data_IF_208959608142
#
_entry.id   IF_208959608142
#
_cell.length_a   1.000
_cell.length_b   1.000
_cell.length_c   1.000
_cell.angle_alpha   90.00
_cell.angle_beta   90.00
_cell.angle_gamma   90.00
#
_symmetry.space_group_name_H-M   'P 1'
#
loop_
_entity.id
_entity.type
_entity.pdbx_description
1 polymer ?
#
# COMPACT_ATOMS: atom_id res chain seq x y z
N UNK A 1 -2.64 23.74 -4.77
CA UNK A 1 -1.84 22.95 -5.26
C UNK A 1 -1.03 22.66 -4.21
N UNK A 2 -1.05 21.09 -3.08
CA UNK A 2 -0.33 21.08 -2.77
C UNK A 2 1.17 20.82 -3.02
N UNK A 3 2.08 20.80 -2.20
CA UNK A 3 4.01 20.64 -2.89
C UNK A 3 3.99 18.87 -2.70
N UNK A 4 4.75 18.49 -3.59
CA UNK A 4 5.25 17.01 -3.73
C UNK A 4 5.48 16.40 -2.28
N UNK A 5 5.96 15.29 -2.00
CA UNK A 5 6.83 14.17 -1.51
C UNK A 5 7.64 13.17 -2.35
N UNK A 6 8.89 13.36 -2.50
CA UNK A 6 9.60 12.71 -2.93
C UNK A 6 11.16 12.11 -2.30
N UNK A 7 11.66 10.93 -2.59
CA UNK A 7 13.03 10.65 -2.09
C UNK A 7 13.31 10.09 -0.23
N UNK A 8 11.58 9.41 0.13
CA UNK A 8 12.03 9.58 1.16
C UNK A 8 12.26 7.89 1.52
N UNK A 9 13.25 7.76 2.57
CA UNK A 9 13.49 6.24 3.51
C UNK A 9 13.01 6.34 4.67
N UNK A 10 12.49 5.69 5.16
CA UNK A 10 12.04 5.01 6.29
C UNK A 10 12.31 3.25 6.66
N UNK A 11 13.13 3.33 7.95
CA UNK A 11 13.73 1.96 7.85
C UNK A 11 14.25 1.72 9.40
N UNK A 12 14.53 0.14 9.36
CA UNK A 12 14.78 -0.14 10.99
C UNK A 12 13.51 0.26 11.91
N UNK A 13 12.39 -0.10 12.04
CA UNK A 13 11.43 1.06 13.30
C UNK A 13 10.48 -0.77 13.30
N UNK A 14 9.82 -0.79 14.55
CA UNK A 14 8.81 -0.90 15.04
C UNK A 14 8.04 -0.26 15.36
N UNK A 15 6.66 -0.27 14.97
CA UNK A 15 5.18 -0.14 15.06
C UNK A 15 4.58 -1.03 16.07
N UNK A 16 4.09 -0.71 17.36
CA UNK A 16 3.66 -1.44 18.23
C UNK A 16 2.03 -0.78 18.63
N UNK A 17 1.15 -1.38 19.20
CA UNK A 17 0.13 -1.00 19.31
C UNK A 17 -0.73 0.05 18.64
N UNK A 18 -0.75 -0.24 17.60
CA UNK A 18 -1.23 1.14 16.96
C UNK A 18 -2.24 0.48 15.82
N UNK A 19 -3.08 1.69 15.41
CA UNK A 19 -4.29 1.90 14.43
C UNK A 19 -3.78 1.45 13.29
N UNK A 20 -2.71 2.16 12.71
CA UNK A 20 -2.21 1.93 11.32
C UNK A 20 -0.55 2.15 11.85
N UNK A 21 0.17 1.02 10.87
CA UNK A 21 1.80 1.19 11.39
C UNK A 21 1.92 2.07 10.09
N UNK A 22 1.79 1.79 8.43
CA UNK A 22 2.28 2.89 7.67
C UNK A 22 0.97 3.23 7.00
N UNK A 23 1.25 4.62 6.95
CA UNK A 23 0.03 5.16 6.31
C UNK A 23 0.02 6.43 4.91
N UNK A 24 -0.22 6.15 4.16
CA UNK A 24 0.17 6.70 2.42
C UNK A 24 -1.28 7.59 2.43
N UNK A 25 -1.80 8.76 2.58
CA UNK A 25 -2.95 8.95 2.17
C UNK A 25 -3.02 10.80 1.35
N UNK A 26 -4.14 10.62 0.27
CA UNK A 26 -4.28 11.42 -0.25
C UNK A 26 -5.39 11.74 -1.04
N UNK A 27 -5.90 12.93 -1.67
CA UNK A 27 -7.45 12.91 -2.42
C UNK A 27 -7.46 13.42 -3.80
N UNK A 28 -8.09 13.61 -4.44
CA UNK A 28 -8.28 14.05 -5.80
C UNK A 28 -8.29 15.91 -5.22
N UNK A 29 -7.98 16.81 -5.89
CA UNK A 29 -7.69 18.18 -5.40
C UNK A 29 -6.22 18.91 -4.66
N UNK A 30 -5.44 17.88 -4.21
CA UNK A 30 -4.21 17.79 -3.80
C UNK A 30 -3.53 18.26 -5.07
N UNK A 31 -3.18 17.89 -6.00
CA UNK A 31 -2.10 17.60 -6.89
C UNK A 31 -0.72 16.90 -6.38
N UNK A 32 0.47 17.48 -7.45
CA UNK A 32 1.53 16.96 -6.44
C UNK A 32 2.36 15.73 -6.68
N UNK A 33 2.52 15.17 -6.02
CA UNK A 33 3.01 13.71 -5.98
C UNK A 33 3.56 13.28 -4.69
N UNK A 34 3.22 11.86 -4.84
CA UNK A 34 4.17 11.03 -3.63
C UNK A 34 4.97 9.84 -4.39
N UNK A 35 6.07 9.88 -3.97
CA UNK A 35 7.16 9.02 -5.64
C UNK A 35 8.41 8.54 -4.69
N UNK A 36 8.76 7.74 -4.85
CA UNK A 36 10.24 7.33 -4.72
C UNK A 36 10.10 7.08 -3.25
N UNK A 37 9.37 6.32 -2.58
CA UNK A 37 8.87 6.16 -0.91
C UNK A 37 9.69 4.78 -0.92
N UNK A 38 10.74 4.68 0.54
CA UNK A 38 11.34 3.17 0.50
C UNK A 38 11.00 2.98 1.85
N UNK A 39 10.59 1.81 2.09
CA UNK A 39 10.24 0.92 3.62
C UNK A 39 10.90 0.23 3.85
N UNK A 40 12.40 0.09 4.62
CA UNK A 40 12.61 -1.16 4.55
C UNK A 40 13.15 -1.59 5.95
N UNK A 41 12.83 -3.05 6.28
CA UNK A 41 13.68 -3.61 7.67
C UNK A 41 12.14 -3.03 8.62
N UNK A 42 11.07 -3.13 8.64
CA UNK A 42 9.47 -2.79 9.31
C UNK A 42 9.29 -4.09 10.52
N UNK A 43 8.78 -3.64 11.47
CA UNK A 43 8.34 -4.81 12.29
C UNK A 43 6.98 -3.93 12.82
N UNK A 44 6.18 -4.98 12.63
CA UNK A 44 4.55 -4.34 12.96
C UNK A 44 4.20 -5.47 14.17
N UNK A 45 3.75 -4.70 15.21
CA UNK A 45 3.55 -5.61 16.48
C UNK A 45 1.69 -5.21 17.04
N UNK A 46 1.24 -6.02 16.69
CA UNK A 46 -0.56 -5.79 17.18
C UNK A 46 -1.03 -4.47 16.81
N UNK A 47 -1.03 -4.68 15.62
CA UNK A 47 -1.55 -3.42 14.30
C UNK A 47 -2.96 -3.92 13.77
N UNK A 48 -3.55 -2.79 14.23
CA UNK A 48 -5.32 -3.20 13.76
C UNK A 48 -4.80 -3.34 12.06
N UNK A 49 -4.04 -2.07 10.73
CA UNK A 49 -3.82 -2.04 10.04
C UNK A 49 -1.90 -1.79 9.75
N UNK A 50 -1.38 -2.76 8.90
CA UNK A 50 0.10 -2.86 8.74
C UNK A 50 0.25 -1.31 7.84
N UNK A 51 0.41 -1.78 6.64
CA UNK A 51 0.15 -0.63 5.83
C UNK A 51 -1.00 -0.36 5.17
N UNK A 52 -1.31 1.10 4.76
CA UNK A 52 -2.54 1.84 4.48
C UNK A 52 -2.26 2.86 3.43
N UNK A 53 -2.54 2.41 2.12
CA UNK A 53 -2.87 3.60 0.98
C UNK A 53 -4.28 4.26 0.86
N UNK A 54 -4.78 4.91 0.51
CA UNK A 54 -5.64 5.60 0.27
C UNK A 54 -5.46 7.08 -0.70
N UNK A 55 -6.61 6.91 -1.98
CA UNK A 55 -6.52 7.94 -2.67
C UNK A 55 -7.32 8.48 -2.63
N UNK A 56 -8.41 8.57 -1.56
CA UNK A 56 -10.28 8.90 -1.41
C UNK A 56 -9.99 9.92 0.21
N UNK A 57 -9.08 10.24 0.22
CA UNK A 57 -8.69 10.83 1.54
C UNK A 57 -9.14 12.51 1.86
N UNK A 58 -10.80 12.80 1.41
CA UNK A 58 -11.45 14.04 0.69
C UNK A 58 -11.98 14.73 1.93
N UNK A 59 -10.27 15.62 2.60
CA UNK A 59 -9.89 16.78 3.38
C UNK A 59 -9.76 17.47 2.72
N UNK A 60 -10.31 18.68 2.56
CA UNK A 60 -9.86 20.35 2.12
C UNK A 60 -10.16 21.51 2.73
N UNK A 61 -9.16 22.35 2.96
CA UNK A 61 -9.30 23.36 3.66
C UNK A 61 -10.94 24.19 4.10
N UNK A 62 -11.39 24.23 2.19
CA UNK A 62 -12.40 25.02 1.68
C UNK A 62 -12.80 24.34 0.35
N UNK A 63 -13.91 24.87 -0.16
CA UNK A 63 -14.42 24.41 -1.53
C UNK A 63 -13.99 24.75 -2.76
N UNK A 64 -12.85 25.65 -2.62
CA UNK A 64 -12.44 26.27 -3.65
C UNK A 64 -10.85 25.39 -4.26
N UNK A 65 -10.50 24.53 -3.77
CA UNK A 65 -9.75 23.72 -4.28
C UNK A 65 -10.14 23.37 -5.82
N UNK A 66 -8.97 22.97 -6.61
CA UNK A 66 -9.11 22.72 -8.20
C UNK A 66 -9.48 21.57 -8.16
N UNK A 67 -10.44 20.67 -7.69
CA UNK A 67 -10.97 19.33 -7.65
C UNK A 67 -10.20 17.89 -9.44
N UNK A 68 -9.55 18.91 -10.01
CA UNK A 68 -8.94 18.38 -11.08
C UNK A 68 -7.41 18.14 -10.66
N UNK A 69 -7.03 18.01 -9.64
CA UNK A 69 -5.66 18.79 -9.40
C UNK A 69 -5.68 16.87 -8.77
N UNK A 70 -5.15 16.42 -9.32
CA UNK A 70 -4.96 15.09 -9.33
C UNK A 70 -3.71 14.86 -8.97
N UNK A 71 -3.14 14.01 -7.49
CA UNK A 71 -1.69 13.28 -7.31
C UNK A 71 -1.27 12.39 -8.16
N UNK A 72 0.34 12.01 -8.34
CA UNK A 72 0.97 11.27 -9.13
C UNK A 72 1.57 10.16 -7.46
N UNK A 73 0.56 8.96 -7.62
CA UNK A 73 1.05 7.78 -6.57
C UNK A 73 2.17 7.08 -7.50
N UNK A 74 3.44 6.74 -7.26
CA UNK A 74 4.35 5.58 -7.65
C UNK A 74 5.66 5.53 -7.18
N UNK A 75 5.91 4.39 -7.74
CA UNK A 75 7.69 3.90 -7.41
C UNK A 75 7.54 3.81 -5.41
N UNK A 76 6.72 3.21 -4.65
CA UNK A 76 6.47 3.17 -3.24
C UNK A 76 7.17 1.15 -2.96
N UNK A 77 8.24 1.01 -2.49
CA UNK A 77 8.54 -0.13 -1.75
C UNK A 77 8.57 -0.09 -0.43
N UNK A 78 8.23 -1.54 -0.22
CA UNK A 78 8.34 -2.03 1.09
C UNK A 78 9.99 -3.25 0.96
N UNK A 79 10.67 -3.53 1.60
CA UNK A 79 11.37 -4.35 1.95
C UNK A 79 11.43 -5.38 3.34
N UNK A 80 11.14 -6.58 3.77
CA UNK A 80 11.83 -7.27 5.03
C UNK A 80 10.34 -6.51 5.58
N UNK A 81 9.46 -6.58 5.56
CA UNK A 81 8.09 -6.27 6.52
C UNK A 81 7.93 -7.63 7.29
N UNK A 82 7.99 -7.81 8.40
CA UNK A 82 7.77 -8.67 9.52
C UNK A 82 6.79 -8.01 10.11
N UNK A 83 5.98 -9.34 11.14
CA UNK A 83 4.79 -8.64 11.92
C UNK A 83 4.20 -10.09 12.85
N UNK A 84 3.30 -9.72 13.59
CA UNK A 84 2.15 -10.38 14.33
C UNK A 84 1.41 -9.63 14.73
N UNK A 85 0.23 -9.98 15.10
CA UNK A 85 -1.19 -9.41 16.09
C UNK A 85 -1.44 -8.69 14.77
N UNK A 86 -1.26 -9.08 13.65
CA UNK A 86 -1.81 -7.43 12.64
C UNK A 86 -3.25 -8.17 12.26
N UNK A 87 -4.23 -7.23 12.12
CA UNK A 87 -5.57 -6.99 11.46
C UNK A 87 -5.76 -7.32 9.98
N UNK A 88 -5.31 -6.44 9.50
CA UNK A 88 -5.43 -6.08 8.06
C UNK A 88 -3.93 -5.89 7.55
N UNK A 89 -2.76 -6.63 7.00
CA UNK A 89 -1.64 -6.71 6.79
C UNK A 89 -1.35 -5.29 5.52
N UNK A 90 -2.13 -5.72 5.21
CA UNK A 90 -1.62 -4.77 3.36
C UNK A 90 -3.49 -4.19 2.77
N UNK A 91 -3.56 -2.91 2.95
CA UNK A 91 -4.92 -1.87 2.30
C UNK A 91 -4.14 -0.64 1.31
N UNK A 92 -4.20 -0.84 0.13
CA UNK A 92 -4.07 -0.21 -0.96
C UNK A 92 -4.71 0.01 -1.76
N UNK A 93 -5.83 0.95 -1.23
CA UNK A 93 -7.10 1.57 -2.25
C UNK A 93 -6.61 2.86 -3.29
N UNK A 94 -6.25 2.84 -4.04
CA UNK A 94 -6.61 3.84 -4.98
C UNK A 94 -7.92 3.92 -5.76
N UNK A 95 -7.53 4.75 -6.96
CA UNK A 95 -8.95 4.87 -7.74
C UNK A 95 -8.62 4.78 -9.17
N UNK A 96 -9.26 4.66 -10.02
CA UNK A 96 -9.19 4.91 -12.01
C UNK A 96 -8.50 6.56 -11.81
N UNK A 97 -8.83 7.36 -11.48
CA UNK A 97 -8.28 8.80 -11.31
C UNK A 97 -7.19 8.56 -10.73
N UNK A 98 -7.06 8.39 -9.80
CA UNK A 98 -5.35 8.05 -8.84
C UNK A 98 -5.11 6.85 -8.75
N UNK A 99 -4.08 6.57 -9.50
CA UNK A 99 -4.03 4.54 -9.88
C UNK A 99 -2.39 4.76 -8.67
N UNK A 100 -1.94 3.50 -8.00
CA UNK A 100 -1.23 3.42 -7.25
C UNK A 100 -0.40 2.26 -8.30
N UNK A 101 0.67 3.14 -8.37
CA UNK A 101 1.58 2.48 -9.96
C UNK A 101 3.62 2.13 -9.13
N UNK A 102 3.47 1.35 -9.77
CA UNK A 102 4.68 0.34 -9.41
C UNK A 102 5.27 0.28 -7.38
N UNK A 103 4.43 -0.39 -7.50
CA UNK A 103 4.32 -0.93 -5.84
C UNK A 103 5.09 -1.86 -5.82
N UNK A 104 6.20 -1.86 -4.89
CA UNK A 104 6.91 -3.43 -4.26
C UNK A 104 6.97 -3.94 -2.98
N UNK A 105 6.48 -5.27 -3.03
CA UNK A 105 6.88 -5.53 -1.84
C UNK A 105 8.15 -6.54 -1.94
N UNK A 106 9.06 -6.67 -1.25
CA UNK A 106 9.69 -8.10 -1.12
C UNK A 106 10.43 -8.32 0.42
N UNK A 107 9.63 -9.45 0.53
CA UNK A 107 10.41 -10.32 1.70
C UNK A 107 9.26 -9.94 2.53
N UNK A 108 8.10 -10.15 2.74
CA UNK A 108 7.05 -9.56 3.72
C UNK A 108 6.27 -10.58 4.40
N UNK A 109 6.34 -11.00 5.73
CA UNK A 109 5.63 -12.18 6.40
C UNK A 109 5.23 -11.68 7.50
N UNK A 110 3.68 -11.51 7.92
CA UNK A 110 3.03 -10.80 8.58
C UNK A 110 1.76 -11.74 9.12
N UNK A 111 2.28 -12.04 10.42
CA UNK A 111 1.19 -13.09 11.18
C UNK A 111 -0.19 -12.36 11.60
N UNK A 112 -1.78 -12.81 10.94
CA UNK A 112 -2.54 -11.59 11.35
C UNK A 112 -3.50 -12.85 12.51
N UNK A 113 -4.13 -11.86 13.25
CA UNK A 113 -5.11 -12.38 14.19
C UNK A 113 -6.25 -13.26 13.92
N UNK A 114 -6.36 -12.98 12.93
CA UNK A 114 -7.77 -13.74 12.19
C UNK A 114 -8.15 -13.88 10.70
N UNK A 115 -8.38 -15.50 10.47
CA UNK A 115 -8.21 -15.73 9.24
C UNK A 115 -9.80 -15.32 8.48
N UNK A 116 -9.45 -13.99 7.80
CA UNK A 116 -10.47 -13.10 6.75
C UNK A 116 -10.26 -13.87 5.55
N UNK A 117 -11.42 -13.65 4.59
CA UNK A 117 -11.14 -14.30 3.45
C UNK A 117 -10.39 -13.44 2.70
N UNK A 118 -9.94 -12.10 3.12
CA UNK A 118 -9.11 -11.05 2.10
C UNK A 118 -8.41 -9.98 3.02
N UNK A 119 -7.59 -10.26 3.77
CA UNK A 119 -6.39 -9.85 4.50
C UNK A 119 -5.50 -8.81 3.72
N UNK A 120 -5.38 -9.08 2.51
CA UNK A 120 -4.36 -8.40 1.71
C UNK A 120 -5.40 -7.77 0.77
N UNK A 121 -5.53 -6.38 0.70
CA UNK A 121 -6.63 -5.89 -0.02
C UNK A 121 -6.04 -4.60 -1.23
N UNK A 122 -6.55 -4.50 -2.39
CA UNK A 122 -6.11 -3.83 -3.33
C UNK A 122 -7.01 -3.73 -4.29
N UNK A 123 -7.11 -2.04 -4.50
CA UNK A 123 -7.97 -1.41 -5.63
C UNK A 123 -7.19 -0.56 -6.36
N UNK A 124 -7.33 -0.78 -8.23
CA UNK A 124 -6.46 0.32 -8.71
C UNK A 124 -5.43 0.53 -8.49
N UNK A 125 -4.51 -0.80 -8.52
CA UNK A 125 -2.64 -1.16 -7.62
C UNK A 125 -1.92 -1.59 -8.99
N UNK A 126 -0.73 -1.20 -9.45
CA UNK A 126 -0.03 -2.11 -10.00
C UNK A 126 1.34 -2.30 -9.78
N UNK A 127 1.81 -3.12 -9.79
CA UNK A 127 3.21 -3.79 -8.91
C UNK A 127 3.34 -4.86 -9.06
N UNK A 128 4.44 -5.21 -8.23
CA UNK A 128 5.14 -6.79 -8.02
C UNK A 128 5.18 -7.23 -6.96
N UNK A 129 5.27 -8.45 -6.52
CA UNK A 129 5.92 -9.21 -5.32
C UNK A 129 6.85 -9.67 -5.52
N UNK A 130 8.02 -9.97 -4.66
CA UNK A 130 9.42 -10.34 -4.76
C UNK A 130 9.76 -11.85 -3.89
N UNK A 131 9.97 -12.66 -3.98
CA UNK A 131 10.74 -13.58 -2.58
C UNK A 131 8.92 -14.43 -1.92
N UNK A 132 9.60 -14.06 -0.81
CA UNK A 132 8.63 -14.63 -0.31
C UNK A 132 7.44 -13.89 0.65
N UNK A 133 6.10 -14.25 0.45
CA UNK A 133 5.14 -13.28 0.86
C UNK A 133 4.06 -13.68 1.64
N UNK A 134 3.51 -13.20 3.18
CA UNK A 134 2.36 -13.84 3.89
C UNK A 134 1.83 -12.47 4.51
N UNK A 135 0.64 -12.40 4.38
CA UNK A 135 -0.04 -13.36 3.76
C UNK A 135 -0.26 -13.21 2.31
N UNK A 136 -0.90 -13.93 1.43
CA UNK A 136 -0.72 -13.89 0.20
C UNK A 136 -1.42 -12.88 -0.72
N UNK A 137 -0.31 -12.26 -1.61
CA UNK A 137 -0.60 -11.22 -2.32
C UNK A 137 -2.09 -10.79 -3.07
N UNK A 138 -2.49 -9.48 -3.80
CA UNK A 138 -3.69 -9.34 -4.14
C UNK A 138 -3.60 -9.70 -5.69
N UNK A 139 -4.26 -10.05 -7.03
CA UNK A 139 -4.05 -10.53 -8.10
C UNK A 139 -3.78 -9.10 -8.75
N UNK A 140 -3.84 -8.44 -8.38
CA UNK A 140 -3.59 -6.31 -9.17
C UNK A 140 -2.01 -6.80 -9.21
N UNK A 141 -1.50 -7.89 -8.57
CA UNK A 141 0.28 -7.69 -8.37
C UNK A 141 1.01 -8.70 -8.90
N UNK A 142 1.94 -8.52 -10.26
CA UNK A 142 2.55 -9.55 -10.69
C UNK A 142 3.30 -10.07 -9.84
N UNK A 143 3.51 -11.51 -9.83
CA UNK A 143 4.12 -12.61 -8.87
C UNK A 143 5.54 -12.64 -9.25
N UNK A 144 6.72 -12.43 -8.87
CA UNK A 144 8.23 -12.76 -9.13
C UNK A 144 9.00 -14.18 -7.97
N UNK A 145 9.79 -14.86 -8.60
CA UNK A 145 10.77 -15.44 -8.11
C UNK A 145 11.52 -14.73 -7.45
N UNK A 146 12.57 -15.09 -6.72
CA UNK A 146 14.16 -14.56 -5.58
C UNK A 146 15.07 -14.35 -7.19
N UNK A 147 14.99 -14.77 -8.29
CA UNK A 147 15.69 -14.14 -9.09
C UNK A 147 15.33 -13.41 -10.19
N UNK A 148 14.31 -12.72 -9.59
CA UNK A 148 13.80 -11.61 -10.61
C UNK A 148 12.75 -12.18 -11.59
N UNK A 149 12.58 -13.52 -11.86
CA UNK A 149 12.00 -13.96 -13.12
C UNK A 149 10.51 -13.71 -12.72
N UNK A 150 9.53 -13.19 -14.00
CA UNK A 150 8.22 -13.33 -13.56
C UNK A 150 7.75 -14.81 -13.73
N UNK A 151 6.81 -14.94 -12.42
CA UNK A 151 6.08 -16.47 -12.17
C UNK A 151 4.88 -16.14 -12.48
N UNK A 152 4.10 -15.16 -12.30
CA UNK A 152 2.27 -14.62 -12.38
C UNK A 152 2.62 -13.81 -13.20
N UNK A 153 1.62 -13.18 -13.83
CA UNK A 153 0.86 -11.99 -14.07
C UNK A 153 0.22 -11.53 -13.61
N UNK A 154 -0.10 -10.28 -13.46
CA UNK A 154 -1.63 -9.76 -12.84
C UNK A 154 -2.67 -10.04 -13.22
N UNK A 155 -3.79 -10.49 -13.08
CA UNK A 155 -4.69 -10.62 -13.46
C UNK A 155 -6.20 -9.52 -14.19
N UNK A 156 -6.13 -8.84 -12.99
CA UNK A 156 -7.13 -7.70 -12.87
C UNK A 156 -6.47 -6.48 -11.97
N UNK A 157 -5.58 -5.65 -13.04
CA UNK A 157 -5.08 -4.25 -12.33
C UNK A 157 -6.44 -3.55 -11.68
N UNK A 158 -7.72 -3.56 -12.31
CA UNK A 158 -9.00 -2.62 -11.67
C UNK A 158 -9.58 -3.50 -11.06
N UNK A 159 -9.37 -4.79 -10.70
CA UNK A 159 -10.08 -5.46 -9.58
C UNK A 159 -9.99 -4.70 -8.26
N UNK A 160 -11.20 -4.96 -7.45
CA UNK A 160 -11.50 -4.41 -6.43
C UNK A 160 -11.72 -5.52 -5.01
N UNK A 161 -10.88 -5.52 -4.10
CA UNK A 161 -10.60 -6.83 -2.99
C UNK A 161 -10.78 -5.87 -1.85
N UNK A 162 -11.80 -4.56 -1.87
CA UNK A 162 -11.38 -3.84 -0.58
C UNK A 162 -12.88 -4.42 0.20
N UNK A 163 -12.32 -4.77 1.33
CA UNK A 163 -13.54 -5.40 2.43
C UNK A 163 -13.20 -4.12 3.64
N UNK A 164 -13.97 -3.35 3.68
CA UNK A 164 -14.78 -2.61 4.93
C UNK A 164 -15.56 -3.38 5.58
N UNK A 165 -16.16 -4.31 5.19
CA UNK A 165 -16.76 -4.89 6.87
C UNK A 165 -15.80 -5.54 7.57
N UNK A 166 -16.60 -4.83 8.72
CA UNK A 166 -15.55 -5.37 10.32
C UNK A 166 -16.62 -6.24 10.60
#
# INVERSE_FOLDING_TARGET
MSGGVSNVTVENLIVWSSRRAVRIKTAAGRGGYVRDITYRNLTFNDARVGIVVKTDYNEHPDLDFDKNALPVLENISFTGVRGEGVRVPVRIHGSEDIPVRNVTFRDMNVGITYKKKHVFQCAFVQGRVIGTIFPAPCENLDIYDEDERLVKLSTAQNATDIDYGV
#
